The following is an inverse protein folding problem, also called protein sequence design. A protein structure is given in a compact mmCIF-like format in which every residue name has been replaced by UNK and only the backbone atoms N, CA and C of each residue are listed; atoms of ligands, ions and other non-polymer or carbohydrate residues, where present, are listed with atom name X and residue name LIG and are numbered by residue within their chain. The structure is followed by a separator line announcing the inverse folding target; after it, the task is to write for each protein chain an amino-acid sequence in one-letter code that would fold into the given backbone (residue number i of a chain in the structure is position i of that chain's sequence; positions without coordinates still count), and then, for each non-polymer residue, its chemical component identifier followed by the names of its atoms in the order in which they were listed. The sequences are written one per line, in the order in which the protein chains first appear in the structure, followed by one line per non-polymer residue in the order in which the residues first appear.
data_IF_667038202644
#
_entry.id   IF_667038202644
#
_cell.length_a   1.000
_cell.length_b   1.000
_cell.length_c   1.000
_cell.angle_alpha   90.00
_cell.angle_beta   90.00
_cell.angle_gamma   90.00
#
_symmetry.space_group_name_H-M   'P 1'
#
loop_
_entity.id
_entity.type
_entity.pdbx_description
1 polymer ?
#
# COMPACT_ATOMS: atom_id res chain seq x y z
N UNK A 1 -18.31 24.94 6.43
CA UNK A 1 -18.00 23.41 6.53
C UNK A 1 -17.73 23.07 5.24
N UNK A 2 -15.87 23.24 4.70
CA UNK A 2 -15.73 23.00 3.75
C UNK A 2 -15.90 21.78 2.80
N UNK A 3 -16.96 21.32 2.61
CA UNK A 3 -17.14 20.16 2.31
C UNK A 3 -16.71 18.80 1.64
N UNK A 4 -17.02 17.77 2.18
CA UNK A 4 -16.25 16.23 1.52
C UNK A 4 -15.91 16.38 0.19
N UNK A 5 -16.20 16.87 -0.40
CA UNK A 5 -15.80 17.23 -1.73
C UNK A 5 -14.29 18.15 -2.24
N UNK A 6 -14.77 19.15 -1.01
CA UNK A 6 -13.90 20.15 -1.57
C UNK A 6 -12.04 19.84 -0.80
N UNK A 7 -12.54 18.54 0.20
CA UNK A 7 -11.37 18.19 0.64
C UNK A 7 -10.96 17.14 -0.27
N UNK A 8 -11.73 16.05 -1.11
CA UNK A 8 -11.21 15.33 -1.94
C UNK A 8 -10.61 16.28 -2.66
N UNK A 9 -10.96 17.09 -3.20
CA UNK A 9 -10.50 17.93 -4.30
C UNK A 9 -8.88 18.41 -3.84
N UNK A 10 -9.11 18.90 -2.55
CA UNK A 10 -7.39 19.37 -2.48
C UNK A 10 -6.41 18.42 -1.84
N UNK A 11 -6.89 17.20 -1.25
CA UNK A 11 -6.37 15.73 -1.58
C UNK A 11 -5.74 15.60 -2.74
N UNK A 12 -6.45 14.88 -3.57
CA UNK A 12 -6.05 14.97 -4.99
C UNK A 12 -4.87 15.30 -6.06
N UNK A 13 -5.49 16.92 -5.55
CA UNK A 13 -4.75 17.83 -6.63
C UNK A 13 -3.15 18.02 -5.46
N UNK A 14 -2.59 18.19 -3.86
CA UNK A 14 -2.01 18.08 -3.02
C UNK A 14 -0.79 16.96 -3.87
N UNK A 15 -1.57 15.77 -4.30
CA UNK A 15 -0.89 14.50 -3.80
C UNK A 15 -0.21 14.47 -5.46
N UNK A 16 -0.63 15.00 -6.71
CA UNK A 16 -0.03 15.10 -7.64
C UNK A 16 1.44 16.54 -7.63
N UNK A 17 0.20 18.13 -6.53
CA UNK A 17 1.22 18.44 -6.63
C UNK A 17 2.87 17.98 -6.40
N UNK A 18 2.77 17.44 -4.86
CA UNK A 18 3.93 17.54 -4.10
C UNK A 18 4.79 16.26 -4.69
N UNK A 19 4.03 15.34 -5.01
CA UNK A 19 4.59 14.09 -5.41
C UNK A 19 4.97 13.61 -7.01
N UNK A 20 5.72 12.36 -7.23
CA UNK A 20 5.80 12.37 -8.60
C UNK A 20 6.44 13.60 -9.91
N UNK A 21 7.49 13.94 -9.03
CA UNK A 21 8.38 14.88 -9.97
C UNK A 21 9.82 13.93 -10.83
N UNK A 22 10.19 12.85 -10.25
CA UNK A 22 10.89 12.24 -11.34
C UNK A 22 10.10 11.48 -12.23
N UNK A 23 10.60 11.78 -13.54
CA UNK A 23 10.12 10.29 -14.66
C UNK A 23 10.29 9.34 -14.67
N UNK A 24 11.21 8.79 -13.61
CA UNK A 24 11.27 7.40 -12.93
C UNK A 24 10.25 6.72 -12.18
N UNK A 25 10.16 8.00 -11.00
CA UNK A 25 8.75 7.42 -10.30
C UNK A 25 7.53 7.49 -11.02
N UNK A 26 7.56 8.54 -12.15
CA UNK A 26 5.98 8.47 -12.86
C UNK A 26 5.87 7.15 -13.43
N UNK A 27 6.85 6.53 -14.04
CA UNK A 27 7.01 5.22 -14.80
C UNK A 27 6.39 3.85 -14.02
N UNK A 28 7.60 4.05 -12.85
CA UNK A 28 6.70 3.10 -11.90
C UNK A 28 5.81 3.22 -11.26
N UNK A 29 4.79 4.11 -11.04
CA UNK A 29 3.60 4.63 -10.67
C UNK A 29 2.90 4.14 -11.62
N UNK A 30 2.79 4.63 -12.85
CA UNK A 30 2.38 3.95 -14.53
C UNK A 30 1.85 2.42 -14.53
N UNK A 31 3.30 1.54 -14.21
CA UNK A 31 3.18 0.61 -13.91
C UNK A 31 2.84 -0.07 -13.15
N UNK A 32 2.75 0.13 -11.94
CA UNK A 32 2.19 -0.37 -10.71
C UNK A 32 0.62 -0.19 -10.85
N UNK A 33 0.06 0.75 -11.19
CA UNK A 33 -1.34 1.26 -11.41
C UNK A 33 -2.02 -0.30 -12.72
N UNK A 34 -1.51 0.25 -13.55
CA UNK A 34 -1.06 -1.09 -14.92
C UNK A 34 -1.95 -2.43 -14.42
N UNK A 35 -0.65 -2.72 -13.33
CA UNK A 35 -0.63 -4.10 -12.64
C UNK A 35 -1.51 -4.03 -11.49
N UNK A 36 -2.09 -2.95 -10.82
CA UNK A 36 -3.07 -3.00 -10.16
C UNK A 36 -4.66 -3.25 -11.11
N UNK A 37 -4.77 -3.03 -12.34
CA UNK A 37 -6.54 -3.42 -13.03
C UNK A 37 -5.82 -5.02 -13.32
N UNK A 38 -4.46 -5.46 -13.72
CA UNK A 38 -4.51 -6.79 -13.27
C UNK A 38 -5.17 -7.48 -12.31
N UNK A 39 -4.67 -7.19 -11.74
CA UNK A 39 -4.85 -8.09 -10.14
C UNK A 39 -6.32 -7.80 -10.28
N UNK A 40 -7.27 -6.56 -10.05
CA UNK A 40 -8.55 -6.60 -9.82
C UNK A 40 -9.26 -7.43 -10.82
N UNK A 41 -8.50 -7.89 -12.11
CA UNK A 41 -9.43 -8.50 -12.88
C UNK A 41 -8.76 -9.74 -12.15
N UNK A 42 -7.81 -10.51 -12.06
CA UNK A 42 -7.58 -11.79 -11.14
C UNK A 42 -8.24 -12.24 -9.99
N UNK A 43 -8.70 -10.53 -9.48
CA UNK A 43 -9.25 -11.06 -7.71
C UNK A 43 -10.34 -12.09 -8.18
N UNK A 44 -11.41 -11.85 -9.22
CA UNK A 44 -12.51 -12.37 -9.55
C UNK A 44 -12.50 -14.05 -9.84
N UNK A 45 -11.19 -14.86 -9.72
CA UNK A 45 -10.95 -16.78 -9.85
C UNK A 45 -10.11 -16.69 -9.29
N UNK A 46 -9.06 -15.92 -8.75
CA UNK A 46 -8.12 -16.75 -7.85
C UNK A 46 -7.47 -14.82 -6.89
N UNK A 47 -7.74 -14.61 -5.76
CA UNK A 47 -7.80 -13.70 -5.02
C UNK A 47 -6.38 -14.02 -4.18
N UNK A 48 -5.95 -15.10 -4.16
CA UNK A 48 -4.29 -14.85 -3.57
C UNK A 48 -3.33 -14.79 -4.74
N UNK A 49 -3.06 -15.24 -5.77
CA UNK A 49 -2.68 -14.92 -6.82
C UNK A 49 -2.58 -13.37 -7.16
N UNK A 50 -4.22 -12.70 -7.59
CA UNK A 50 -4.42 -10.87 -7.17
C UNK A 50 -3.59 -10.62 -6.16
N UNK A 51 -3.33 -10.78 -4.81
CA UNK A 51 -2.81 -10.22 -3.66
C UNK A 51 -1.44 -10.45 -4.00
N UNK A 52 -0.73 -11.86 -4.41
CA UNK A 52 0.68 -12.01 -4.95
C UNK A 52 1.14 -10.88 -5.89
N UNK A 53 0.33 -10.86 -6.94
CA UNK A 53 1.08 -9.56 -8.08
C UNK A 53 0.75 -8.31 -7.46
N UNK A 54 -0.45 -8.28 -6.78
CA UNK A 54 -0.52 -6.90 -5.74
C UNK A 54 0.41 -6.09 -4.96
N UNK A 55 1.04 -7.30 -4.10
CA UNK A 55 2.04 -6.92 -3.62
C UNK A 55 3.82 -6.93 -3.42
N UNK A 56 3.80 -8.10 -4.92
CA UNK A 56 4.99 -8.28 -4.90
C UNK A 56 5.48 -7.19 -6.27
N UNK A 57 4.23 -6.91 -7.03
CA UNK A 57 4.63 -6.58 -8.75
C UNK A 57 4.69 -5.04 -8.31
N UNK A 58 3.22 -4.77 -7.80
CA UNK A 58 2.30 -3.26 -8.07
C UNK A 58 3.03 -2.63 -6.59
N UNK A 59 2.72 -3.10 -5.66
CA UNK A 59 2.98 -2.07 -4.53
C UNK A 59 4.74 -2.06 -4.58
N UNK A 60 5.53 -3.29 -4.69
CA UNK A 60 7.26 -2.99 -5.17
C UNK A 60 7.61 -1.85 -5.69
N UNK A 61 7.57 -2.17 -6.70
CA UNK A 61 7.10 -0.92 -8.02
C UNK A 61 7.16 0.56 -7.63
N UNK A 62 5.86 0.66 -7.05
CA UNK A 62 5.37 1.71 -5.98
C UNK A 62 6.14 2.64 -5.00
N UNK A 63 7.06 1.37 -4.20
CA UNK A 63 7.00 1.86 -2.87
C UNK A 63 8.94 1.98 -3.75
N UNK A 64 9.31 1.34 -4.95
CA UNK A 64 10.41 1.97 -5.23
C UNK A 64 10.63 3.36 -5.63
N UNK A 65 9.66 4.07 -6.25
CA UNK A 65 9.30 5.24 -6.24
C UNK A 65 9.12 6.19 -5.56
N UNK A 66 8.29 6.07 -4.54
CA UNK A 66 8.42 6.60 -3.32
C UNK A 66 9.27 6.81 -2.63
N UNK A 67 10.19 5.45 -2.28
CA UNK A 67 11.31 5.63 -1.52
C UNK A 67 12.92 6.48 -2.06
N UNK A 68 12.66 5.79 -3.47
CA UNK A 68 14.44 6.25 -3.55
C UNK A 68 14.27 7.11 -4.80
N UNK A 69 12.72 7.61 -5.22
CA UNK A 69 12.59 8.53 -6.44
C UNK A 69 12.20 9.72 -5.52
N UNK A 70 11.53 10.00 -4.98
CA UNK A 70 10.73 10.77 -4.26
C UNK A 70 11.47 12.06 -3.49
N UNK A 71 11.76 13.29 -3.72
CA UNK A 71 12.87 13.81 -2.87
C UNK A 71 12.33 13.94 -1.28
N UNK A 72 13.22 14.03 -0.34
CA UNK A 72 13.30 13.76 1.33
C UNK A 72 12.97 15.03 1.24
N UNK A 73 13.77 16.40 0.85
CA UNK A 73 14.70 17.50 0.80
C UNK A 73 13.55 18.42 0.93
N UNK A 74 13.69 20.03 0.93
CA UNK A 74 13.25 20.61 0.13
C UNK A 74 12.44 21.06 -1.11
N UNK A 75 11.22 20.74 -1.05
CA UNK A 75 11.01 21.57 -2.63
C UNK A 75 10.53 22.57 -2.87
N UNK A 76 11.48 22.94 -3.67
CA UNK A 76 12.03 24.16 -4.27
C UNK A 76 10.80 24.87 -5.30
N UNK A 77 9.84 23.89 -5.73
CA UNK A 77 9.30 24.01 -7.21
C UNK A 77 7.87 24.47 -6.02
N UNK A 78 7.81 23.71 -5.00
CA UNK A 78 6.42 23.92 -4.60
C UNK A 78 6.38 24.54 -2.98
N UNK A 79 7.96 25.33 -2.83
CA UNK A 79 8.09 25.68 -1.41
C UNK A 79 7.74 25.28 -0.11
N UNK A 80 7.82 23.82 -0.14
CA UNK A 80 7.39 22.89 0.93
C UNK A 80 8.56 22.22 1.22
N UNK A 81 8.48 21.80 2.47
CA UNK A 81 8.78 20.97 3.88
C UNK A 81 8.78 19.54 3.38
N UNK A 82 9.61 18.52 3.23
CA UNK A 82 9.15 17.20 3.43
C UNK A 82 8.70 17.00 4.97
N UNK A 83 8.33 17.25 5.99
CA UNK A 83 7.87 17.34 7.00
C UNK A 83 6.02 17.93 6.65
N UNK A 84 5.98 18.91 6.25
CA UNK A 84 4.94 19.45 5.63
C UNK A 84 4.14 18.85 4.64
N UNK A 85 4.76 18.09 4.14
CA UNK A 85 3.84 17.03 2.50
C UNK A 85 3.54 16.10 3.59
N UNK A 86 4.37 15.29 4.88
CA UNK A 86 3.81 14.03 5.56
C UNK A 86 3.21 14.19 6.26
N UNK A 87 2.70 15.67 6.65
CA UNK A 87 2.19 15.83 7.74
C UNK A 87 0.83 16.24 7.37
N UNK A 88 0.17 16.51 6.19
CA UNK A 88 -0.49 16.90 5.36
C UNK A 88 -1.59 15.51 4.57
N UNK A 89 -0.40 14.72 4.13
CA UNK A 89 -1.09 13.14 4.11
C UNK A 89 -2.39 12.57 4.79
N UNK A 90 -3.33 12.29 4.49
CA UNK A 90 -4.23 11.73 5.24
C UNK A 90 -4.07 10.28 5.51
N UNK A 91 -3.73 9.65 4.16
CA UNK A 91 -3.79 8.13 4.05
C UNK A 91 -2.36 7.89 4.55
N UNK A 92 -1.48 6.94 4.24
CA UNK A 92 -0.18 6.17 4.33
C UNK A 92 0.78 7.53 4.43
N UNK A 93 1.52 8.17 5.36
CA UNK A 93 2.83 9.07 5.03
C UNK A 93 4.27 7.75 5.24
N UNK A 94 5.24 7.81 5.13
CA UNK A 94 6.01 7.39 5.28
C UNK A 94 6.35 6.44 6.31
N UNK A 95 6.33 7.02 7.11
CA UNK A 95 6.94 6.03 8.78
C UNK A 95 5.80 5.07 8.58
N UNK A 96 4.03 5.44 8.36
CA UNK A 96 3.24 4.39 8.44
C UNK A 96 3.48 3.09 6.85
N UNK A 97 4.10 3.85 5.92
CA UNK A 97 4.08 3.08 5.04
C UNK A 97 4.77 2.00 5.14
N UNK A 98 6.41 2.00 5.79
CA UNK A 98 7.30 1.59 6.64
C UNK A 98 6.85 0.31 7.54
N UNK A 99 6.28 1.10 8.54
CA UNK A 99 5.32 -0.51 9.18
C UNK A 99 4.60 -1.48 8.51
N UNK A 100 3.45 -1.10 7.63
CA UNK A 100 2.94 -2.06 6.74
C UNK A 100 3.71 -2.99 6.10
N UNK A 101 4.82 -2.06 5.38
CA UNK A 101 5.82 -2.89 4.65
C UNK A 101 6.59 -4.52 5.64
N UNK A 102 6.84 -3.83 6.78
CA UNK A 102 7.32 -4.72 7.76
C UNK A 102 6.39 -5.74 8.04
N UNK A 103 5.40 -5.46 8.25
CA UNK A 103 3.88 -6.45 8.65
C UNK A 103 4.46 -7.34 7.59
N UNK A 104 4.55 -7.14 6.33
CA UNK A 104 4.35 -7.79 5.13
C UNK A 104 4.98 -8.39 4.76
N UNK A 105 6.58 -8.31 5.05
CA UNK A 105 7.88 -8.92 4.91
C UNK A 105 7.53 -9.88 5.72
N UNK A 106 7.15 -9.79 7.20
CA UNK A 106 7.30 -10.59 8.19
C UNK A 106 6.30 -11.70 8.22
N UNK A 107 5.20 -11.21 8.04
CA UNK A 107 3.95 -12.23 7.82
C UNK A 107 4.11 -13.69 7.16
N UNK A 108 5.25 -13.81 6.24
CA UNK A 108 5.46 -15.33 6.07
C UNK A 108 6.02 -15.96 7.04
N UNK A 109 6.45 -15.58 7.74
CA UNK A 109 7.53 -16.23 9.29
C UNK A 109 6.44 -17.18 9.93
N UNK A 110 5.36 -17.01 10.33
CA UNK A 110 4.74 -17.37 11.18
C UNK A 110 3.70 -18.57 10.35
N UNK A 111 3.25 -18.18 9.03
CA UNK A 111 2.92 -19.15 8.01
C UNK A 111 4.26 -20.21 7.73
N UNK A 112 5.03 -20.25 7.73
CA UNK A 112 6.34 -21.05 7.88
C UNK A 112 6.68 -22.05 8.67
N UNK A 113 6.72 -21.36 9.80
CA UNK A 113 7.15 -22.33 10.71
C UNK A 113 6.33 -22.68 11.69
N UNK A 114 5.00 -22.36 11.39
CA UNK A 114 3.48 -23.08 12.07
C UNK A 114 2.55 -23.35 10.96
N UNK A 115 2.60 -24.24 9.94
CA UNK A 115 1.80 -24.20 9.05
C UNK A 115 0.06 -24.34 8.99
N UNK A 116 -0.24 -25.18 10.73
CA UNK A 116 -1.56 -24.83 10.74
C UNK A 116 -2.04 -23.40 10.89
N UNK A 117 -0.59 -22.57 11.65
CA UNK A 117 -1.13 -20.84 11.88
C UNK A 117 -2.07 -20.97 13.33
N UNK A 118 -1.89 -21.37 14.11
CA UNK A 118 -2.14 -22.14 15.49
C UNK A 118 -3.83 -22.87 14.95
N UNK A 119 -4.06 -23.90 14.26
CA UNK A 119 -5.07 -24.50 13.90
C UNK A 119 -6.31 -23.40 12.99
N UNK A 120 -5.86 -22.29 12.32
CA UNK A 120 -6.59 -21.56 11.79
C UNK A 120 -7.02 -21.96 10.54
N UNK A 121 -5.97 -22.53 9.85
CA UNK A 121 -5.88 -23.17 8.28
C UNK A 121 -5.40 -24.39 8.07
N UNK A 122 -5.02 -25.05 7.13
CA UNK A 122 -5.13 -26.15 6.83
C UNK A 122 -3.38 -26.27 6.82
N UNK A 123 -2.76 -27.09 6.70
CA UNK A 123 -1.12 -27.04 6.51
C UNK A 123 -1.01 -27.05 4.79
N UNK A 124 -0.21 -26.45 4.81
CA UNK A 124 0.11 -26.74 3.10
C UNK A 124 1.51 -27.99 3.15
N UNK A 125 1.26 -28.60 2.07
CA UNK A 125 1.85 -29.84 1.79
C UNK A 125 2.75 -29.99 0.22
N UNK A 126 2.83 -28.44 -0.11
CA UNK A 126 3.65 -28.10 -1.90
C UNK A 126 3.41 -26.71 -1.12
N UNK A 127 4.74 -26.35 -2.27
CA UNK A 127 5.22 -25.10 -1.98
C UNK A 127 4.24 -24.20 -3.32
N UNK A 128 3.35 -24.84 -3.49
CA UNK A 128 2.05 -23.88 -3.97
C UNK A 128 0.87 -23.66 -3.38
N UNK A 129 0.58 -24.46 -2.36
CA UNK A 129 -0.07 -24.63 -1.89
C UNK A 129 0.03 -23.36 -0.28
N UNK A 130 1.65 -23.60 -0.23
CA UNK A 130 1.98 -22.54 0.79
C UNK A 130 2.13 -21.02 0.07
N UNK A 131 2.55 -20.86 -1.31
CA UNK A 131 2.28 -19.21 -1.80
C UNK A 131 0.95 -18.79 -1.80
N UNK A 132 -0.29 -19.99 -1.92
CA UNK A 132 -1.59 -19.78 -2.44
C UNK A 132 -2.14 -18.80 -0.71
N UNK A 133 -1.53 -19.73 0.26
CA UNK A 133 -1.87 -19.17 1.52
C UNK A 133 -1.41 -18.00 1.99
N UNK A 134 -0.39 -18.12 1.79
CA UNK A 134 0.69 -16.59 2.10
C UNK A 134 -0.02 -15.38 1.23
N UNK A 135 -0.52 -15.78 -0.09
CA UNK A 135 -1.48 -14.79 -0.71
C UNK A 135 -2.70 -14.60 -0.53
N UNK A 136 -2.86 -15.17 0.34
CA UNK A 136 -4.52 -14.81 1.13
C UNK A 136 -4.37 -14.17 2.51
N UNK A 137 -3.50 -14.77 3.22
CA UNK A 137 -2.43 -13.48 4.84
C UNK A 137 -2.37 -12.00 3.61
N UNK A 138 -1.62 -12.06 2.61
CA UNK A 138 -1.39 -10.67 2.35
C UNK A 138 -2.44 -10.17 1.84
N UNK A 139 -3.78 -10.57 1.29
CA UNK A 139 -4.55 -9.80 1.07
C UNK A 139 -5.33 -9.49 2.00
N UNK A 140 -5.64 -10.40 3.14
CA UNK A 140 -6.33 -9.82 4.59
C UNK A 140 -5.40 -8.72 5.25
N UNK A 141 -4.20 -8.94 5.29
CA UNK A 141 -2.88 -7.53 5.70
C UNK A 141 -3.69 -6.22 4.89
N UNK A 142 -3.66 -6.29 3.21
CA UNK A 142 -4.29 -5.27 2.45
C UNK A 142 -5.65 -4.49 2.92
N UNK A 143 -6.70 -5.60 3.40
CA UNK A 143 -7.97 -4.99 3.24
C UNK A 143 -7.64 -4.38 4.81
N UNK A 144 -7.24 -4.95 5.87
CA UNK A 144 -6.92 -5.07 7.32
C UNK A 144 -6.28 -3.28 7.38
N UNK A 145 -5.09 -3.62 6.46
CA UNK A 145 -4.40 -2.11 6.83
C UNK A 145 -5.92 -0.91 5.92
N UNK A 146 -6.11 -0.78 5.23
CA UNK A 146 -7.20 0.09 4.32
C UNK A 146 -8.48 -0.12 5.64
N UNK A 147 -8.80 -1.17 6.30
CA UNK A 147 -10.23 -0.63 6.91
C UNK A 147 -9.93 -0.46 8.49
N UNK A 148 -8.25 -0.90 8.76
CA UNK A 148 -8.12 0.16 10.35
C UNK A 148 -7.71 1.48 9.98
N UNK A 149 -7.15 1.69 8.71
CA UNK A 149 -6.79 3.43 8.71
C UNK A 149 -8.23 4.15 8.27
N UNK A 150 -9.23 3.96 7.60
CA UNK A 150 -10.32 4.43 7.10
C UNK A 150 -11.22 4.60 8.89
N UNK A 151 -11.15 3.65 9.39
CA UNK A 151 -11.96 3.60 10.78
C UNK A 151 -11.17 4.98 12.09
N UNK A 152 -9.89 4.29 11.64
CA UNK A 152 -9.04 6.07 12.12
C UNK A 152 -8.85 7.05 12.21
N UNK A 153 -9.40 7.24 11.08
CA UNK A 153 -9.43 8.72 10.05
C UNK A 153 -10.56 9.02 10.71
N UNK A 154 -11.58 8.08 10.93
CA UNK A 154 -13.14 8.96 11.19
C UNK A 154 -12.89 9.24 12.64
N UNK A 155 -12.06 8.76 13.60
CA UNK A 155 -12.03 9.01 14.85
C UNK A 155 -10.61 10.65 15.03
N UNK A 156 -10.10 10.84 14.47
CA UNK A 156 -8.62 11.53 14.58
C UNK A 156 -9.02 13.15 13.37
N UNK A 157 -9.93 12.88 12.54
CA UNK A 157 -10.24 13.93 11.72
C UNK A 157 -11.66 13.77 12.03
N UNK A 158 -12.00 15.33 12.18
CA UNK A 158 -13.50 15.34 12.79
C UNK A 158 -14.60 14.97 11.52
N UNK A 159 -14.87 13.96 10.66
CA UNK A 159 -15.10 13.60 9.55
C UNK A 159 -16.67 12.93 10.23
#
# INVERSE_FOLDING_TARGET
MSGFMQTLKIQRWDDHRYYHHSLINQSLHLFSATTFLLMWFVMFWDPAIAAMIGWIVSMTSRQIGHFFFEPKGYDAANDATHEYKESVKVGYNLRRKVVLHVIWILSPLPLYFHPTFFGMVRPWESGWQFVHQLGMCWLFIGAAGVVLRSVQLFFIRDL
#
